data_IF_124560576867
#
_entry.id   IF_124560576867
#
_cell.length_a   1.000
_cell.length_b   1.000
_cell.length_c   1.000
_cell.angle_alpha   90.00
_cell.angle_beta   90.00
_cell.angle_gamma   90.00
#
_symmetry.space_group_name_H-M   'P 1'
#
loop_
_entity.id
_entity.type
_entity.pdbx_description
1 polymer ?
#
# COMPACT_ATOMS: atom_id res chain seq x y z
N UNK A 1 4.93 17.15 5.00
CA UNK A 1 4.69 15.94 5.58
C UNK A 1 5.13 15.53 7.26
N UNK A 2 4.56 15.22 7.78
CA UNK A 2 5.29 14.68 9.29
C UNK A 2 4.05 13.61 9.74
N UNK A 3 4.92 13.05 11.02
CA UNK A 3 5.14 11.88 11.30
C UNK A 3 2.85 11.55 11.38
N UNK A 4 2.19 12.26 11.80
CA UNK A 4 0.83 12.49 11.66
C UNK A 4 -0.13 12.77 10.69
N UNK A 5 0.27 13.42 9.59
CA UNK A 5 -0.34 13.60 8.29
C UNK A 5 0.08 12.25 7.98
N UNK A 6 1.59 11.61 7.59
CA UNK A 6 1.69 10.29 7.48
C UNK A 6 0.72 8.86 7.86
N UNK A 7 0.23 9.19 8.91
CA UNK A 7 -0.73 7.78 9.59
C UNK A 7 -2.20 8.58 8.47
N UNK A 8 -2.24 10.01 8.71
CA UNK A 8 -3.95 10.08 7.86
C UNK A 8 -3.44 9.57 6.23
N UNK A 9 -2.16 9.89 5.91
CA UNK A 9 -2.58 9.23 4.33
C UNK A 9 -2.73 7.96 4.04
N UNK A 10 -1.61 6.88 5.36
CA UNK A 10 -2.09 5.48 5.17
C UNK A 10 -3.18 5.29 5.45
N UNK A 11 -4.14 5.75 5.99
CA UNK A 11 -6.01 5.75 6.31
C UNK A 11 -6.25 6.10 5.09
N UNK A 12 -6.61 6.84 3.88
CA UNK A 12 -6.60 7.50 2.99
C UNK A 12 -6.27 6.39 1.92
N UNK A 13 -4.90 5.52 1.47
CA UNK A 13 -4.23 4.65 1.11
C UNK A 13 -4.62 4.16 0.88
N UNK A 14 -5.58 3.29 1.96
CA UNK A 14 -6.30 1.73 2.15
C UNK A 14 -7.61 2.37 2.05
N UNK A 15 -8.35 3.25 2.45
CA UNK A 15 -9.79 3.84 1.34
C UNK A 15 -9.91 4.11 0.01
N UNK A 16 -8.97 4.31 -0.29
CA UNK A 16 -8.79 4.93 -2.30
C UNK A 16 -8.79 3.07 -3.01
N UNK A 17 -7.55 2.00 -2.14
CA UNK A 17 -7.77 0.79 -2.41
C UNK A 17 -8.94 0.26 -2.43
N UNK A 18 -9.93 0.51 -1.60
CA UNK A 18 -11.11 -0.19 -0.98
C UNK A 18 -12.43 0.27 -1.94
N UNK A 19 -12.02 1.85 -2.48
CA UNK A 19 -13.08 2.08 -3.11
C UNK A 19 -12.79 1.90 -4.59
N UNK A 20 -11.32 1.71 -4.89
CA UNK A 20 -11.48 1.52 -6.55
C UNK A 20 -11.68 2.82 -7.41
N UNK A 21 -11.63 4.25 -7.04
CA UNK A 21 -11.97 5.01 -7.46
C UNK A 21 -10.24 6.03 -7.91
N UNK A 22 -10.55 5.85 -9.18
CA UNK A 22 -9.48 6.60 -9.50
C UNK A 22 -8.63 7.90 -9.25
N UNK A 23 -10.12 9.36 -9.54
CA UNK A 23 -9.80 10.13 -8.15
C UNK A 23 -9.25 9.86 -6.95
N UNK A 24 -9.46 9.15 -5.76
CA UNK A 24 -8.98 9.07 -5.25
C UNK A 24 -7.48 8.80 -4.41
N UNK A 25 -7.13 7.76 -5.76
CA UNK A 25 -6.19 6.92 -5.90
C UNK A 25 -5.09 7.77 -6.20
N UNK A 26 -5.28 8.84 -7.29
CA UNK A 26 -4.51 9.62 -7.98
C UNK A 26 -4.34 10.70 -7.21
N UNK A 27 -5.12 11.34 -6.14
CA UNK A 27 -4.96 12.56 -5.62
C UNK A 27 -3.85 11.93 -4.10
N UNK A 28 -3.07 10.35 -3.95
CA UNK A 28 -2.40 9.96 -2.83
C UNK A 28 -1.08 10.49 -3.64
N UNK A 29 -0.59 10.75 -4.80
CA UNK A 29 0.50 10.58 -5.55
C UNK A 29 1.12 12.15 -6.05
N UNK A 30 2.29 12.33 -6.02
CA UNK A 30 2.70 13.30 -7.14
C UNK A 30 2.55 12.88 -8.56
N UNK A 31 2.41 14.22 -9.13
CA UNK A 31 2.22 14.29 -10.69
C UNK A 31 3.35 13.20 -11.22
N UNK A 32 4.43 13.60 -10.73
CA UNK A 32 5.58 12.16 -11.55
C UNK A 32 6.29 11.21 -10.19
N UNK A 33 5.06 10.66 -9.63
CA UNK A 33 5.22 9.70 -8.68
C UNK A 33 6.52 8.37 -9.49
N UNK A 34 7.13 7.78 -8.14
CA UNK A 34 7.79 6.59 -8.46
C UNK A 34 7.34 5.84 -7.63
N UNK A 35 6.77 4.42 -8.32
CA UNK A 35 5.78 3.55 -7.02
C UNK A 35 6.64 2.42 -7.75
N UNK A 36 7.03 1.47 -6.74
CA UNK A 36 7.79 -0.15 -7.05
C UNK A 36 6.82 -0.77 -6.29
N UNK A 37 5.95 -1.54 -6.78
CA UNK A 37 4.98 -3.05 -6.37
C UNK A 37 6.15 -4.22 -5.48
N UNK A 38 7.46 -3.64 -5.90
CA UNK A 38 8.58 -4.54 -4.60
C UNK A 38 9.97 -4.42 -5.36
N UNK A 39 11.02 -4.77 -4.22
CA UNK A 39 12.07 -3.90 -4.26
C UNK A 39 13.05 -4.34 -5.82
N UNK A 40 12.51 -5.50 -6.55
CA UNK A 40 13.34 -6.13 -7.55
C UNK A 40 12.69 -5.53 -8.91
N UNK A 41 11.19 -4.65 -8.90
CA UNK A 41 10.52 -4.13 -10.37
C UNK A 41 11.00 -2.83 -10.19
N UNK A 42 10.88 -2.62 -11.38
CA UNK A 42 11.14 -1.08 -12.00
C UNK A 42 9.74 -0.60 -11.55
N UNK A 43 10.10 0.65 -11.20
CA UNK A 43 9.16 1.91 -10.85
C UNK A 43 8.11 2.10 -11.55
N UNK A 44 6.86 2.12 -11.49
CA UNK A 44 5.88 2.79 -12.14
C UNK A 44 5.84 4.31 -12.16
N UNK A 45 6.13 4.57 -13.25
CA UNK A 45 6.13 6.33 -13.50
C UNK A 45 5.05 7.23 -13.65
N UNK A 46 4.59 8.37 -13.00
CA UNK A 46 3.81 9.12 -13.16
C UNK A 46 2.41 9.10 -12.21
N UNK A 47 1.20 9.71 -12.20
CA UNK A 47 0.77 9.57 -11.56
C UNK A 47 -1.07 8.57 -12.37
N UNK A 48 -0.83 9.29 -13.87
CA UNK A 48 -1.47 8.39 -14.49
C UNK A 48 -0.97 6.98 -14.82
N UNK A 49 0.06 6.53 -14.82
CA UNK A 49 0.30 4.91 -14.95
C UNK A 49 0.26 4.78 -13.57
N UNK A 50 0.21 4.87 -12.69
CA UNK A 50 -0.19 4.34 -10.80
C UNK A 50 -1.67 3.83 -11.24
N UNK A 51 -2.37 4.99 -11.35
CA UNK A 51 -3.69 4.69 -11.35
C UNK A 51 -4.19 3.81 -12.10
N UNK A 52 -3.97 3.84 -13.62
CA UNK A 52 -4.25 2.37 -14.65
C UNK A 52 -3.74 1.50 -13.82
N UNK A 53 -2.28 1.13 -13.21
CA UNK A 53 -2.14 -0.30 -12.96
C UNK A 53 -2.64 -0.78 -11.36
N UNK A 54 -3.05 0.14 -10.45
CA UNK A 54 -4.23 -0.02 -9.19
C UNK A 54 -5.10 -0.76 -9.77
N UNK A 55 -6.04 -0.31 -11.20
CA UNK A 55 -7.29 -0.44 -11.38
C UNK A 55 -7.33 -1.84 -12.88
N UNK A 56 -5.76 -1.96 -13.13
CA UNK A 56 -5.86 -3.06 -13.94
C UNK A 56 -6.75 -4.05 -13.47
N UNK A 57 -6.19 -4.42 -12.24
CA UNK A 57 -7.03 -6.34 -11.70
C UNK A 57 -7.20 -5.76 -10.25
N UNK A 58 -8.81 -4.94 -9.69
CA UNK A 58 -8.64 -4.68 -8.61
C UNK A 58 -9.28 -5.77 -7.45
N UNK A 59 -9.08 -5.10 -6.55
CA UNK A 59 -9.27 -6.28 -5.77
C UNK A 59 -10.71 -5.82 -5.59
N UNK A 60 -11.84 -6.67 -5.13
CA UNK A 60 -13.36 -6.57 -5.09
C UNK A 60 -13.28 -5.99 -3.57
N UNK A 61 -13.98 -5.13 -3.29
CA UNK A 61 -14.13 -4.70 -1.57
C UNK A 61 -14.92 -5.79 -0.62
N UNK A 62 -14.24 -6.08 0.02
CA UNK A 62 -14.67 -7.33 1.45
C UNK A 62 -14.25 -8.68 0.99
N UNK A 63 -13.45 -8.22 0.27
CA UNK A 63 -12.39 -9.69 -0.19
C UNK A 63 -11.18 -9.53 0.48
N UNK A 64 -10.79 -8.66 1.34
CA UNK A 64 -9.12 -8.18 1.56
C UNK A 64 -9.73 -7.46 2.97
N UNK A 65 -8.67 -7.18 4.01
CA UNK A 65 -8.57 -6.34 4.99
C UNK A 65 -7.04 -5.71 5.39
N UNK A 66 -6.74 -4.72 5.52
CA UNK A 66 -5.34 -4.32 5.53
C UNK A 66 -5.68 -3.29 6.45
N UNK A 67 -4.29 -2.63 7.60
CA UNK A 67 -4.25 -1.72 8.18
C UNK A 67 -2.43 -1.76 8.30
N UNK A 68 -2.58 -0.30 7.83
CA UNK A 68 -0.89 0.11 8.48
C UNK A 68 -0.34 1.20 9.28
N UNK A 69 0.62 1.70 9.74
CA UNK A 69 0.91 2.50 10.85
C UNK A 69 2.25 2.42 10.84
N UNK A 70 2.71 4.39 10.97
CA UNK A 70 3.93 4.59 10.91
C UNK A 70 4.86 3.92 11.60
N UNK A 71 6.13 3.55 11.34
CA UNK A 71 6.88 2.29 12.03
C UNK A 71 8.29 3.86 12.95
N UNK A 72 8.65 4.44 11.34
CA UNK A 72 9.58 4.95 11.34
C UNK A 72 9.53 7.04 10.77
N UNK A 73 10.24 7.67 10.77
CA UNK A 73 10.18 8.94 10.62
C UNK A 73 11.81 9.54 10.28
N UNK A 74 12.96 9.42 9.31
CA UNK A 74 14.07 9.89 9.08
C UNK A 74 14.26 11.01 8.00
N UNK A 75 14.19 12.38 8.80
CA UNK A 75 14.40 13.19 7.66
C UNK A 75 12.98 13.48 6.79
N UNK A 76 13.22 12.58 5.28
CA UNK A 76 12.00 12.99 4.26
C UNK A 76 12.12 11.59 3.75
N UNK A 77 12.13 10.30 4.58
CA UNK A 77 12.10 9.32 4.80
C UNK A 77 10.80 8.75 5.79
N UNK A 78 10.16 8.57 5.15
CA UNK A 78 8.96 7.72 6.47
C UNK A 78 8.55 6.54 5.93
N UNK A 79 8.54 5.68 6.89
CA UNK A 79 8.23 4.03 6.96
C UNK A 79 7.19 3.61 7.78
N UNK A 80 6.35 2.93 7.29
CA UNK A 80 5.13 2.02 7.32
C UNK A 80 5.22 0.55 7.34
N UNK A 81 4.71 0.14 8.05
CA UNK A 81 4.59 -1.33 8.57
C UNK A 81 3.01 -1.80 8.61
N UNK A 82 2.45 -3.03 8.47
CA UNK A 82 1.23 -3.45 8.65
C UNK A 82 1.11 -4.72 7.94
N UNK A 83 -0.14 -5.37 7.93
CA UNK A 83 -0.83 -6.69 7.07
C UNK A 83 -1.43 -6.47 6.65
N UNK A 84 -1.35 -7.15 5.51
CA UNK A 84 -2.41 -7.54 4.71
C UNK A 84 -2.83 -9.10 4.54
N UNK A 85 -4.54 -8.95 4.49
CA UNK A 85 -4.97 -10.22 4.56
C UNK A 85 -6.47 -10.07 3.48
N UNK A 86 -5.65 -10.98 2.79
CA UNK A 86 -6.69 -11.79 1.70
C UNK A 86 -7.82 -12.93 2.53
N UNK A 87 -9.34 -12.93 2.05
CA UNK A 87 -10.53 -13.47 3.03
C UNK A 87 -10.37 -14.86 1.83
N UNK A 88 -10.86 -15.77 2.43
CA UNK A 88 -11.86 -16.79 1.26
C UNK A 88 -12.85 -16.45 1.09
N UNK A 89 -13.16 -17.12 -0.66
CA UNK A 89 -14.89 -16.70 -0.97
C UNK A 89 -16.05 -16.47 -0.12
N UNK A 90 -15.91 -17.30 0.76
CA UNK A 90 -17.03 -17.03 2.12
C UNK A 90 -16.48 -16.29 3.34
N UNK A 91 -15.68 -15.43 3.09
CA UNK A 91 -15.01 -14.37 3.97
C UNK A 91 -15.24 -14.71 5.09
N UNK A 92 -15.38 -15.89 5.72
CA UNK A 92 -15.13 -16.40 6.77
C UNK A 92 -13.96 -16.76 7.50
N UNK A 93 -12.88 -16.83 6.93
CA UNK A 93 -11.30 -17.09 7.02
C UNK A 93 -10.46 -16.11 5.98
N UNK A 94 -9.36 -16.24 6.61
CA UNK A 94 -7.92 -15.71 5.95
C UNK A 94 -7.59 -16.78 4.83
N UNK A 95 -7.37 -16.58 3.72
CA UNK A 95 -6.86 -17.34 2.69
C UNK A 95 -5.40 -17.33 2.55
N UNK A 96 -4.83 -15.75 2.17
CA UNK A 96 -3.35 -15.81 2.56
C UNK A 96 -3.11 -14.27 3.53
N UNK A 97 -2.06 -14.21 4.14
CA UNK A 97 -1.66 -13.24 4.76
C UNK A 97 -0.38 -11.92 4.43
N UNK A 98 0.26 -11.29 4.55
CA UNK A 98 1.68 -10.86 4.13
C UNK A 98 1.40 -9.27 5.45
N UNK A 99 2.78 -9.78 5.16
CA UNK A 99 3.31 -8.61 6.45
C UNK A 99 4.34 -7.29 5.67
N UNK A 100 4.01 -6.29 5.71
CA UNK A 100 3.97 -5.57 4.55
C UNK A 100 5.09 -4.31 5.03
N UNK A 101 5.80 -3.37 4.38
CA UNK A 101 6.57 -2.58 5.03
C UNK A 101 6.49 -1.36 3.67
N UNK A 102 6.42 -0.18 3.72
CA UNK A 102 6.13 1.21 2.64
C UNK A 102 7.49 1.74 2.96
N UNK A 103 8.41 2.11 2.46
CA UNK A 103 9.19 3.43 2.30
C UNK A 103 8.70 4.53 1.13
N UNK A 104 8.13 5.56 1.92
CA UNK A 104 8.23 6.78 1.07
C UNK A 104 8.52 8.11 1.03
N UNK A 105 8.63 8.99 0.03
CA UNK A 105 8.76 10.37 0.23
C UNK A 105 7.91 10.59 -0.39
N UNK A 106 7.87 12.07 0.20
CA UNK A 106 6.41 13.19 0.08
C UNK A 106 6.78 14.62 -1.07
N UNK A 107 6.17 14.82 -1.22
CA UNK A 107 6.26 16.47 -2.44
C UNK A 107 5.67 17.43 -1.11
N UNK A 108 5.89 19.06 -1.27
CA UNK A 108 5.33 19.61 -0.27
C UNK A 108 4.02 19.88 -0.43
N UNK A 109 3.63 19.56 -0.71
CA UNK A 109 1.90 19.30 -0.72
C UNK A 109 1.40 17.84 -0.07
N UNK A 110 2.56 17.37 0.13
CA UNK A 110 1.78 16.25 1.37
C UNK A 110 1.33 14.64 0.13
N UNK A 111 1.42 14.73 -1.06
CA UNK A 111 1.38 13.61 -2.02
C UNK A 111 2.78 12.80 -1.91
N UNK A 112 2.27 11.71 -2.40
CA UNK A 112 3.47 10.36 -2.56
C UNK A 112 4.37 10.88 -3.57
N UNK A 113 5.77 11.06 -3.63
CA UNK A 113 6.29 11.20 -4.62
C UNK A 113 7.08 9.87 -5.02
N UNK A 114 7.48 9.08 -4.05
CA UNK A 114 8.54 8.04 -3.82
C UNK A 114 7.49 7.03 -3.18
N UNK A 115 7.62 5.69 -3.67
CA UNK A 115 6.81 4.60 -2.96
C UNK A 115 7.50 3.73 -3.00
N UNK A 116 8.25 2.52 -2.50
CA UNK A 116 8.56 1.13 -2.51
C UNK A 116 7.79 0.11 -1.13
N UNK A 117 7.50 -1.00 -1.52
CA UNK A 117 6.59 -1.79 -0.72
C UNK A 117 7.76 -3.24 -0.36
N UNK A 118 8.16 -3.72 0.29
CA UNK A 118 8.59 -4.69 0.79
C UNK A 118 7.33 -6.04 1.25
N UNK A 119 6.96 -7.27 0.76
CA UNK A 119 5.76 -7.79 1.31
C UNK A 119 6.74 -8.95 1.51
N UNK A 120 5.99 -9.96 2.57
CA UNK A 120 6.61 -11.39 2.90
C UNK A 120 5.21 -11.92 3.44
N UNK A 121 5.13 -12.95 2.58
CA UNK A 121 4.01 -13.78 2.56
C UNK A 121 3.79 -14.70 4.12
N UNK A 122 3.02 -14.77 4.79
CA UNK A 122 2.73 -15.62 5.86
C UNK A 122 2.72 -17.48 5.41
N UNK A 123 4.08 -18.10 6.08
CA UNK A 123 3.97 -19.20 5.34
C UNK A 123 3.07 -20.24 6.14
N UNK A 124 2.53 -21.20 5.46
CA UNK A 124 1.81 -21.82 6.15
C UNK A 124 2.18 -22.51 7.04
N UNK A 125 1.56 -23.11 8.24
CA UNK A 125 1.57 -23.67 9.21
C UNK A 125 2.45 -25.23 8.79
N UNK A 126 3.48 -25.25 9.36
CA UNK A 126 4.26 -26.85 9.16
C UNK A 126 3.80 -27.42 10.48
N UNK A 127 2.76 -28.49 10.46
CA UNK A 127 2.87 -28.91 11.77
C UNK A 127 3.73 -29.84 11.76
N UNK A 128 4.49 -30.51 13.29
CA UNK A 128 5.58 -31.45 13.34
C UNK A 128 4.87 -33.01 12.62
N UNK A 129 5.84 -33.63 12.15
CA UNK A 129 5.59 -35.24 12.05
C UNK A 129 5.33 -35.56 13.32
#
# INVERSE_FOLDING_TARGET
MDRTAFGAWLVRYVDAWRLNDPTAIGDLFSPDVRYAFDPFSEAVVGRPAIVAAWLTDPDAPGTWEADYEVLAVDGETFVAHGRTRYLTDDRADIDREFANVFVCRFDDEGRCREFTEWYMRRRPEVLPD
#
